data_IF_286532836440
#
_entry.id   IF_286532836440
#
_cell.length_a   1.000
_cell.length_b   1.000
_cell.length_c   1.000
_cell.angle_alpha   90.00
_cell.angle_beta   90.00
_cell.angle_gamma   90.00
#
_symmetry.space_group_name_H-M   'P 1'
#
loop_
_entity.id
_entity.type
_entity.pdbx_description
1 polymer ?
#
# COMPACT_ATOMS: atom_id res chain seq x y z
N UNK A 1 1.26 7.77 18.12
CA UNK A 1 2.39 9.18 17.97
C UNK A 1 2.38 8.88 16.01
N UNK A 2 1.91 9.43 15.34
CA UNK A 2 1.94 9.79 13.81
C UNK A 2 3.47 9.42 13.29
N UNK A 3 3.63 8.49 12.68
CA UNK A 3 4.97 8.17 11.78
C UNK A 3 5.42 8.40 10.45
N UNK A 4 5.92 8.48 9.95
CA UNK A 4 6.21 8.79 8.20
C UNK A 4 7.05 7.86 7.90
N UNK A 5 7.01 7.60 6.52
CA UNK A 5 7.59 6.41 5.74
C UNK A 5 9.15 6.28 5.90
N UNK A 6 9.42 7.12 5.99
CA UNK A 6 10.86 6.92 6.63
C UNK A 6 11.75 5.74 8.01
N UNK A 7 9.89 6.04 8.93
CA UNK A 7 10.12 4.99 9.99
C UNK A 7 9.50 3.75 9.24
N UNK A 8 9.04 3.32 8.75
CA UNK A 8 7.95 2.02 7.67
C UNK A 8 9.59 1.28 7.22
N UNK A 9 9.90 2.38 6.53
CA UNK A 9 11.03 1.94 5.29
C UNK A 9 12.58 1.42 6.51
N UNK A 10 12.89 1.69 7.47
CA UNK A 10 13.92 1.63 8.44
C UNK A 10 13.46 0.02 9.25
N UNK A 11 11.62 -0.24 9.06
CA UNK A 11 11.65 -1.71 9.58
C UNK A 11 11.58 -2.71 8.16
N UNK A 12 11.80 -1.96 7.27
CA UNK A 12 11.01 -3.06 5.83
C UNK A 12 12.86 -3.62 5.65
N UNK A 13 13.88 -2.56 5.39
CA UNK A 13 15.27 -2.47 4.86
C UNK A 13 16.09 -2.93 6.37
N UNK A 14 17.24 -4.25 5.56
CA UNK A 14 17.80 -5.15 6.54
C UNK A 14 18.83 -3.87 6.77
N UNK A 15 19.18 -3.21 6.11
CA UNK A 15 20.80 -2.21 6.41
C UNK A 15 20.20 -0.81 6.35
N UNK A 16 19.13 -0.46 7.03
CA UNK A 16 18.77 0.98 7.39
C UNK A 16 19.43 1.59 8.53
N UNK A 17 19.86 2.84 8.27
CA UNK A 17 20.60 3.15 9.40
C UNK A 17 19.78 4.25 10.70
N UNK A 18 18.42 4.06 10.44
CA UNK A 18 17.65 4.01 11.62
C UNK A 18 16.48 3.21 11.66
N UNK A 19 17.22 1.94 11.26
CA UNK A 19 16.86 0.29 11.71
C UNK A 19 16.26 0.10 13.69
N UNK A 20 18.04 0.48 14.18
CA UNK A 20 17.78 0.50 15.68
C UNK A 20 16.80 1.63 16.17
N UNK A 21 16.65 2.69 15.88
CA UNK A 21 16.31 3.72 16.48
C UNK A 21 14.13 3.40 16.38
N UNK A 22 14.30 3.24 15.09
CA UNK A 22 12.83 2.43 15.08
C UNK A 22 12.65 1.43 15.79
N UNK A 23 12.94 0.55 16.03
CA UNK A 23 12.69 -0.31 16.68
C UNK A 23 12.82 -0.04 18.30
N UNK A 24 13.37 0.57 19.34
CA UNK A 24 13.58 1.37 19.92
C UNK A 24 12.56 2.02 20.20
N UNK A 25 12.19 2.96 18.99
CA UNK A 25 10.82 3.63 19.66
C UNK A 25 9.52 2.82 19.43
N UNK A 26 9.63 1.64 18.58
CA UNK A 26 8.25 0.59 19.07
C UNK A 26 8.27 -0.04 20.88
N UNK A 27 9.32 0.28 20.94
CA UNK A 27 9.31 -0.45 22.76
C UNK A 27 9.12 0.56 23.67
N UNK A 28 9.87 1.87 22.96
CA UNK A 28 9.25 2.95 23.88
C UNK A 28 7.86 3.50 24.40
N UNK A 29 7.14 3.53 23.07
CA UNK A 29 6.19 4.53 22.71
C UNK A 29 4.89 3.72 22.29
N UNK A 30 3.93 3.63 22.90
CA UNK A 30 2.68 2.84 23.01
C UNK A 30 1.87 3.77 21.73
N UNK A 31 1.18 3.28 20.87
CA UNK A 31 0.12 3.60 20.01
C UNK A 31 0.86 4.19 18.53
N UNK A 32 2.28 3.51 18.53
CA UNK A 32 2.47 4.30 16.73
C UNK A 32 1.50 4.15 15.96
N UNK A 33 1.37 5.12 15.02
CA UNK A 33 0.47 4.86 13.93
C UNK A 33 0.66 5.53 12.71
N UNK A 34 0.39 5.77 11.44
CA UNK A 34 0.99 6.11 10.28
C UNK A 34 -0.84 6.44 9.33
N UNK A 35 -0.30 7.30 8.21
CA UNK A 35 -1.92 7.18 7.46
C UNK A 35 -1.46 6.22 6.15
N UNK A 36 -2.41 5.93 5.28
CA UNK A 36 -2.38 5.43 3.96
C UNK A 36 -1.37 6.07 3.17
N UNK A 37 -1.15 7.25 3.34
CA UNK A 37 0.26 7.76 2.48
C UNK A 37 1.40 7.60 2.73
N UNK A 38 1.93 6.62 3.95
CA UNK A 38 3.35 6.21 4.32
C UNK A 38 3.16 4.94 3.73
N UNK A 39 2.13 4.27 3.87
CA UNK A 39 2.10 2.67 2.55
C UNK A 39 2.22 3.16 1.30
N UNK A 40 1.24 3.80 1.05
CA UNK A 40 1.20 3.99 -1.00
C UNK A 40 3.07 4.29 -0.74
N UNK A 41 3.70 5.31 -0.65
CA UNK A 41 5.10 5.10 -0.52
C UNK A 41 6.16 3.98 -0.50
N UNK A 42 6.14 3.44 0.26
CA UNK A 42 6.39 1.33 0.30
C UNK A 42 6.05 0.74 -0.34
N UNK A 43 4.76 0.99 -1.00
CA UNK A 43 4.23 0.17 -2.29
C UNK A 43 5.25 0.38 -3.23
N UNK A 44 5.69 2.20 -3.45
CA UNK A 44 6.47 2.13 -4.68
C UNK A 44 7.57 1.55 -4.32
N UNK A 45 8.16 1.50 -3.35
CA UNK A 45 9.18 1.24 -3.01
C UNK A 45 9.39 -0.22 -3.60
N UNK A 46 8.44 -1.34 -3.68
CA UNK A 46 7.80 -2.44 -3.67
C UNK A 46 8.01 -2.64 -5.03
N UNK A 47 7.57 -1.62 -5.69
CA UNK A 47 7.19 -2.13 -6.77
C UNK A 47 8.88 -1.75 -8.25
N UNK A 48 9.54 -0.83 -7.50
CA UNK A 48 10.72 -1.04 -8.22
C UNK A 48 11.63 -1.86 -8.31
N UNK A 49 10.95 -2.91 -8.67
CA UNK A 49 12.48 -3.63 -8.26
C UNK A 49 13.35 -4.11 -9.28
N UNK A 50 14.04 -2.75 -9.56
CA UNK A 50 15.17 -3.02 -10.45
C UNK A 50 15.97 -2.00 -9.22
N UNK A 51 15.50 -1.02 -8.37
CA UNK A 51 15.59 -0.53 -7.03
C UNK A 51 16.10 -1.61 -6.33
N UNK A 52 14.83 -2.12 -5.85
CA UNK A 52 15.16 -3.15 -4.59
C UNK A 52 16.31 -4.07 -4.78
N UNK A 53 17.11 -3.94 -3.41
CA UNK A 53 18.20 -4.84 -3.48
C UNK A 53 17.77 -6.77 -3.60
N UNK A 54 16.61 -6.44 -3.30
CA UNK A 54 16.13 -8.01 -2.82
C UNK A 54 14.49 -7.97 -3.23
N UNK A 55 13.90 -9.33 -4.13
CA UNK A 55 12.60 -9.29 -4.30
C UNK A 55 11.98 -9.69 -3.05
N UNK A 56 10.65 -8.73 -2.46
CA UNK A 56 10.11 -8.16 -1.67
C UNK A 56 8.75 -8.80 -1.89
N UNK A 57 8.25 -9.76 -1.31
CA UNK A 57 7.09 -9.93 -0.77
C UNK A 57 6.45 -9.03 -0.47
N UNK A 58 5.47 -8.71 -1.29
CA UNK A 58 4.88 -7.52 -0.53
C UNK A 58 3.66 -7.67 0.11
N UNK A 59 2.72 -8.30 0.13
CA UNK A 59 1.86 -9.19 0.67
C UNK A 59 2.10 -9.22 1.77
N UNK A 60 3.41 -10.39 2.17
CA UNK A 60 3.52 -10.28 3.52
C UNK A 60 4.46 -9.02 4.23
N UNK A 61 5.29 -8.42 3.54
CA UNK A 61 6.23 -6.88 4.44
C UNK A 61 4.82 -6.23 4.73
N UNK A 62 3.80 -5.74 4.13
CA UNK A 62 3.10 -4.44 4.03
C UNK A 62 2.04 -5.34 5.58
N UNK A 63 1.91 -6.49 5.17
CA UNK A 63 0.91 -7.84 6.55
C UNK A 63 1.91 -7.11 7.99
N UNK A 64 2.90 -7.92 7.78
CA UNK A 64 3.74 -7.24 8.98
C UNK A 64 4.24 -6.05 9.33
N UNK A 65 4.02 -5.00 8.64
CA UNK A 65 4.15 -3.57 8.85
C UNK A 65 3.26 -2.98 9.65
N UNK A 66 1.95 -3.98 9.10
CA UNK A 66 0.58 -3.12 9.46
C UNK A 66 0.76 -3.73 11.26
N UNK A 67 1.03 -4.76 11.28
CA UNK A 67 1.09 -5.60 12.54
C UNK A 67 2.00 -4.07 13.70
N UNK A 68 3.22 -3.39 13.30
CA UNK A 68 3.85 -3.02 13.91
C UNK A 68 3.12 -1.60 14.18
N UNK A 69 3.15 -1.10 12.72
CA UNK A 69 2.24 0.73 12.58
C UNK A 69 1.48 0.45 11.85
N UNK A 70 0.37 0.39 12.55
CA UNK A 70 -1.41 0.66 12.35
C UNK A 70 -1.71 1.93 11.39
N UNK A 71 -2.45 2.02 10.58
CA UNK A 71 -3.05 2.68 9.78
C UNK A 71 -4.11 3.56 10.42
N UNK A 72 -4.65 4.67 10.20
CA UNK A 72 -5.34 5.57 10.76
C UNK A 72 -5.85 6.04 9.76
N UNK A 73 -7.32 6.48 9.97
CA UNK A 73 -8.15 5.34 9.98
C UNK A 73 -7.94 4.02 9.35
N UNK A 74 -8.47 3.21 10.96
CA UNK A 74 -8.04 1.62 10.69
C UNK A 74 -8.94 0.74 9.14
N UNK A 75 -10.20 1.78 8.10
CA UNK A 75 -10.51 1.14 7.18
C UNK A 75 -9.67 1.09 6.32
N UNK A 76 -8.16 1.76 6.24
CA UNK A 76 -7.25 1.87 5.40
C UNK A 76 -5.95 0.88 5.22
N UNK A 77 -6.26 -0.28 6.40
CA UNK A 77 -5.97 -1.12 6.55
C UNK A 77 -5.95 -2.21 5.52
N UNK A 78 -7.41 -2.49 5.14
CA UNK A 78 -7.94 -3.46 4.33
C UNK A 78 -7.87 -3.03 2.91
N UNK A 79 -7.66 -1.68 2.43
CA UNK A 79 -7.59 -1.12 1.78
C UNK A 79 -6.09 -1.48 0.64
N UNK A 80 -4.94 -1.18 1.75
CA UNK A 80 -3.53 -1.27 1.41
C UNK A 80 -3.06 -2.99 1.36
N UNK A 81 -4.23 -3.77 2.55
CA UNK A 81 -3.77 -5.54 2.26
C UNK A 81 -4.14 -5.43 0.64
N UNK A 82 -5.24 -5.24 0.27
CA UNK A 82 -5.91 -5.66 -0.83
C UNK A 82 -5.16 -4.87 -2.57
N UNK A 83 -4.54 -3.92 -2.13
CA UNK A 83 -3.58 -2.96 -2.81
C UNK A 83 -2.16 -3.70 -3.00
N UNK A 84 -1.82 -4.58 -1.83
CA UNK A 84 -0.24 -5.61 -2.24
C UNK A 84 -0.54 -6.54 -2.58
N UNK A 85 -1.87 -7.23 -2.47
CA UNK A 85 -2.09 -8.75 -3.33
C UNK A 85 -2.29 -7.99 -5.00
N UNK A 86 -2.93 -6.67 -4.97
CA UNK A 86 -2.93 -6.35 -6.21
C UNK A 86 -2.15 -6.12 -7.24
N UNK A 87 -0.58 -5.37 -6.25
CA UNK A 87 0.08 -5.09 -7.19
C UNK A 87 1.43 -6.47 -7.31
N UNK A 88 1.02 -7.13 -6.44
CA UNK A 88 1.75 -8.88 -6.54
C UNK A 88 1.12 -9.67 -7.81
N UNK A 89 -0.37 -9.55 -7.74
CA UNK A 89 -0.65 -10.75 -8.96
C UNK A 89 -0.98 -10.26 -9.85
N UNK A 90 -1.25 -8.74 -10.14
CA UNK A 90 -1.92 -8.60 -11.49
C UNK A 90 -0.98 -7.38 -11.64
N UNK A 91 0.37 -7.02 -11.21
CA UNK A 91 1.49 -6.13 -11.31
C UNK A 91 1.13 -4.81 -11.79
N UNK A 92 -0.02 -4.29 -11.21
CA UNK A 92 -0.66 -2.95 -11.35
C UNK A 92 0.04 -2.10 -10.52
N UNK A 93 0.71 -0.24 -11.13
CA UNK A 93 1.17 0.65 -10.29
C UNK A 93 0.64 0.54 -8.76
N UNK A 94 1.70 1.12 -7.88
CA UNK A 94 1.19 1.07 -6.56
C UNK A 94 0.05 2.08 -6.71
N UNK A 95 0.06 2.92 -7.40
CA UNK A 95 -1.42 4.12 -6.94
C UNK A 95 -2.53 3.69 -7.62
N UNK A 96 -2.78 2.83 -8.85
CA UNK A 96 -3.58 1.96 -8.71
C UNK A 96 -3.89 1.03 -8.13
N UNK A 97 -3.20 -0.21 -7.59
CA UNK A 97 -3.34 -1.03 -6.68
C UNK A 97 -3.80 -0.48 -5.76
N UNK A 98 -3.63 0.69 -4.81
CA UNK A 98 -4.36 1.41 -3.83
C UNK A 98 -5.98 2.05 -4.16
N UNK A 99 -6.09 2.56 -5.41
CA UNK A 99 -6.97 3.05 -5.97
C UNK A 99 -8.37 2.13 -5.93
N UNK A 100 -7.75 0.74 -6.81
CA UNK A 100 -8.23 -0.34 -6.61
C UNK A 100 -9.12 -1.10 -5.35
N UNK A 101 -7.63 -0.89 -4.43
CA UNK A 101 -7.97 -1.12 -3.26
C UNK A 101 -9.04 -0.77 -1.87
N UNK A 102 -8.60 0.84 -1.89
CA UNK A 102 -10.01 1.35 -1.53
C UNK A 102 -11.49 0.94 -2.32
N UNK A 103 -11.62 1.01 -3.33
CA UNK A 103 -12.79 1.01 -3.94
C UNK A 103 -13.52 -0.61 -3.82
N UNK A 104 -12.89 -1.46 -3.63
CA UNK A 104 -13.14 -3.09 -3.49
C UNK A 104 -13.57 -2.88 -2.34
N UNK A 105 -12.95 -2.30 -0.69
CA UNK A 105 -13.16 -2.50 0.34
C UNK A 105 -14.07 -1.64 0.73
N UNK A 106 -14.52 -0.69 0.18
CA UNK A 106 -15.29 0.44 0.28
C UNK A 106 -16.43 -0.11 -0.54
N UNK A 107 -16.85 -0.86 -1.26
CA UNK A 107 -17.67 -1.41 -2.01
C UNK A 107 -18.30 -0.60 -3.22
N UNK A 108 -17.15 0.21 -3.67
CA UNK A 108 -17.96 1.57 -4.38
C UNK A 108 -17.49 1.16 -6.01
N UNK A 109 -17.95 1.34 -6.77
CA UNK A 109 -17.72 1.58 -8.67
C UNK A 109 -17.14 2.59 -8.82
N UNK A 110 -15.51 1.76 -9.44
CA UNK A 110 -14.58 3.17 -10.52
C UNK A 110 -15.03 3.84 -10.95
N UNK A 111 -14.73 5.17 -11.23
CA UNK A 111 -14.94 5.56 -13.09
C UNK A 111 -13.44 6.04 -13.25
N UNK A 112 -12.94 5.55 -14.14
CA UNK A 112 -11.71 5.74 -14.60
C UNK A 112 -10.97 5.59 -16.03
N UNK A 113 -10.37 6.23 -16.60
CA UNK A 113 -9.63 5.68 -17.58
C UNK A 113 -8.46 4.34 -17.58
N UNK A 114 -8.72 3.76 -16.73
CA UNK A 114 -7.85 2.93 -16.34
C UNK A 114 -8.08 1.68 -16.92
N UNK A 115 -7.55 1.04 -17.88
CA UNK A 115 -7.88 -0.27 -18.60
C UNK A 115 -7.43 -1.59 -17.78
N UNK A 116 -6.55 -1.62 -16.97
CA UNK A 116 -6.30 -2.58 -16.47
C UNK A 116 -7.08 -2.77 -14.93
N UNK A 117 -8.03 -1.98 -15.17
CA UNK A 117 -9.16 -2.88 -13.69
C UNK A 117 -10.20 -3.83 -14.29
N UNK A 118 -9.74 -3.89 -15.67
CA UNK A 118 -10.77 -5.22 -15.99
C UNK A 118 -9.79 -6.81 -15.62
N UNK A 119 -8.60 -6.56 -15.30
CA UNK A 119 -7.79 -7.91 -14.89
C UNK A 119 -8.19 -7.86 -13.40
N UNK A 120 -8.70 -7.09 -13.00
CA UNK A 120 -8.73 -7.92 -11.55
C UNK A 120 -10.19 -7.70 -10.83
N UNK A 121 -11.32 -7.35 -11.60
CA UNK A 121 -12.63 -7.76 -11.73
C UNK A 121 -12.95 -6.69 -11.34
N UNK A 122 -12.61 -5.36 -11.29
CA UNK A 122 -13.39 -4.74 -10.63
C UNK A 122 -14.58 -3.79 -10.94
N UNK A 123 -15.84 -3.37 -10.23
CA UNK A 123 -16.82 -2.69 -10.83
C UNK A 123 -16.36 -1.53 -11.30
N UNK A 124 -16.10 -1.04 -12.34
CA UNK A 124 -16.01 0.05 -13.23
C UNK A 124 -16.49 0.94 -14.38
N UNK A 125 -16.46 1.80 -14.49
CA UNK A 125 -17.07 2.61 -15.70
C UNK A 125 -16.22 2.97 -16.14
N UNK A 126 -15.95 3.19 -17.73
CA UNK A 126 -15.03 4.15 -18.49
C UNK A 126 -15.35 5.37 -18.53
N UNK A 127 -14.40 6.06 -18.13
CA UNK A 127 -14.29 7.64 -18.47
C UNK A 127 -13.68 7.68 -19.58
N UNK A 128 -15.12 7.95 -20.71
CA UNK A 128 -14.72 8.25 -22.30
C UNK A 128 -15.48 9.11 -23.13
N UNK A 129 -15.81 10.15 -24.05
CA UNK A 129 -16.71 10.79 -24.23
C UNK A 129 -17.93 9.61 -24.70
N UNK A 130 -17.80 7.98 -25.32
CA UNK A 130 -18.41 6.91 -25.66
C UNK A 130 -18.99 6.60 -24.46
N UNK A 131 -19.03 7.13 -22.90
CA UNK A 131 -19.07 6.13 -22.04
C UNK A 131 -20.98 6.57 -21.94
N UNK A 132 -21.61 7.16 -22.81
CA UNK A 132 -23.36 6.83 -22.73
C UNK A 132 -23.42 6.65 -23.97
N UNK A 133 -23.57 5.81 -24.20
CA UNK A 133 -24.95 4.84 -25.52
C UNK A 133 -25.86 3.46 -24.40
#
# INVERSE_FOLDING_TARGET
MYVETDFLIALVKDDDWLQDAAINALEEYDEIHTSILAYAEVLVLFYDREAAAYEIDAPRAITNLLELVPIQPAEHEDAVLAAAAFLDEYELTPFDALHTGLATTGGERVLSTEQDYDTVGLDWLPLGPDAAE
#
